data_IF_991011423182
#
_entry.id   IF_991011423182
#
_cell.length_a   1.000
_cell.length_b   1.000
_cell.length_c   1.000
_cell.angle_alpha   90.00
_cell.angle_beta   90.00
_cell.angle_gamma   90.00
#
_symmetry.space_group_name_H-M   'P 1'
#
loop_
_entity.id
_entity.type
_entity.pdbx_description
1 polymer ?
#
# COMPACT_ATOMS: atom_id res chain seq x y z
N UNK A 1 19.28 7.97 -17.57
CA UNK A 1 18.81 6.90 -17.01
C UNK A 1 17.82 7.49 -16.06
N UNK A 2 16.92 7.56 -15.53
CA UNK A 2 16.10 8.46 -14.01
C UNK A 2 16.65 7.70 -12.58
N UNK A 3 17.08 8.51 -11.95
CA UNK A 3 17.66 8.07 -10.38
C UNK A 3 17.20 7.02 -9.92
N UNK A 4 15.60 6.81 -10.00
CA UNK A 4 15.15 5.96 -9.46
C UNK A 4 14.95 4.86 -10.27
N UNK A 5 14.76 4.37 -11.19
CA UNK A 5 15.35 3.54 -12.33
C UNK A 5 17.12 2.71 -11.91
N UNK A 6 17.66 3.92 -11.46
CA UNK A 6 18.92 2.71 -11.90
C UNK A 6 19.26 2.30 -10.04
N UNK A 7 18.15 2.59 -9.14
CA UNK A 7 17.78 1.87 -8.25
C UNK A 7 17.13 0.76 -7.60
N UNK A 8 16.30 0.68 -8.89
CA UNK A 8 14.86 -0.57 -9.19
C UNK A 8 14.01 -0.04 -8.79
N UNK A 9 13.96 1.49 -8.91
CA UNK A 9 12.66 1.83 -8.52
C UNK A 9 11.23 2.18 -9.46
N UNK A 10 10.33 1.92 -9.62
CA UNK A 10 9.24 2.88 -10.69
C UNK A 10 8.47 3.59 -9.81
N UNK A 11 8.31 4.20 -10.82
CA UNK A 11 6.58 5.34 -10.27
C UNK A 11 5.94 5.19 -11.59
N UNK A 12 4.04 5.03 -11.21
CA UNK A 12 3.30 5.13 -12.02
C UNK A 12 2.74 5.86 -11.96
N UNK A 13 2.16 6.67 -13.32
CA UNK A 13 1.97 8.65 -13.30
C UNK A 13 0.99 8.05 -12.21
N UNK A 14 0.39 9.56 -11.38
CA UNK A 14 -0.87 9.63 -10.67
C UNK A 14 -2.15 9.20 -11.65
N UNK A 15 -1.79 9.60 -12.51
CA UNK A 15 -3.07 9.75 -13.84
C UNK A 15 -3.64 8.38 -13.59
N UNK A 16 -2.86 7.64 -13.57
CA UNK A 16 -2.74 5.55 -14.32
C UNK A 16 -2.85 5.25 -13.20
N UNK A 17 -2.49 5.21 -12.05
CA UNK A 17 -2.34 4.44 -11.02
C UNK A 17 -3.49 3.49 -10.89
N UNK A 18 -4.62 4.33 -10.89
CA UNK A 18 -5.55 3.32 -10.92
C UNK A 18 -6.37 2.06 -11.89
N UNK A 19 -5.83 2.34 -13.05
CA UNK A 19 -5.91 1.34 -14.35
C UNK A 19 -5.17 0.57 -13.63
N UNK A 20 -3.99 0.65 -13.92
CA UNK A 20 -2.86 -0.14 -12.96
C UNK A 20 -3.29 -0.95 -12.21
N UNK A 21 -3.56 -0.70 -10.91
CA UNK A 21 -3.80 -1.54 -9.85
C UNK A 21 -5.18 -2.44 -10.32
N UNK A 22 -6.27 -1.87 -10.59
CA UNK A 22 -7.32 -2.62 -11.04
C UNK A 22 -7.18 -3.71 -12.14
N UNK A 23 -6.43 -3.45 -13.27
CA UNK A 23 -6.27 -4.34 -13.85
C UNK A 23 -5.27 -5.67 -13.14
N UNK A 24 -4.57 -5.31 -12.26
CA UNK A 24 -3.65 -6.37 -11.52
C UNK A 24 -5.04 -6.86 -10.77
N UNK A 25 -5.41 -6.06 -10.02
CA UNK A 25 -6.51 -7.08 -8.81
C UNK A 25 -7.49 -7.68 -9.37
N UNK A 26 -8.00 -6.86 -10.88
CA UNK A 26 -8.89 -8.16 -11.60
C UNK A 26 -8.21 -8.96 -12.12
N UNK A 27 -7.23 -9.36 -12.77
CA UNK A 27 -6.27 -10.52 -13.10
C UNK A 27 -6.60 -11.44 -11.88
N UNK A 28 -5.55 -11.13 -10.60
CA UNK A 28 -5.59 -11.94 -9.16
C UNK A 28 -7.05 -12.57 -8.49
N UNK A 29 -8.02 -11.69 -8.91
CA UNK A 29 -9.52 -12.39 -8.37
C UNK A 29 -9.69 -13.11 -9.56
N UNK A 30 -9.24 -12.86 -11.03
CA UNK A 30 -10.13 -14.23 -11.71
C UNK A 30 -9.22 -15.52 -11.74
N UNK A 31 -7.50 -15.20 -11.16
CA UNK A 31 -7.34 -16.33 -10.65
C UNK A 31 -8.01 -17.27 -9.44
N UNK A 32 -8.51 -16.22 -8.41
CA UNK A 32 -9.32 -16.79 -7.22
C UNK A 32 -8.74 -16.11 -5.96
N UNK A 33 -7.62 -15.11 -6.34
CA UNK A 33 -7.52 -14.41 -5.05
C UNK A 33 -8.42 -13.57 -4.06
N UNK A 34 -8.35 -13.61 -3.23
CA UNK A 34 -9.55 -13.54 -2.41
C UNK A 34 -9.43 -11.77 -1.89
N UNK A 35 -7.75 -11.49 -1.52
CA UNK A 35 -7.53 -10.39 -1.66
C UNK A 35 -5.96 -10.05 -1.61
N UNK A 36 -5.23 -8.63 -1.18
CA UNK A 36 -3.97 -8.46 -1.24
C UNK A 36 -3.44 -7.51 0.04
N UNK A 37 -1.77 -8.22 -0.16
CA UNK A 37 -1.21 -7.65 0.89
C UNK A 37 -0.25 -6.64 0.16
N UNK A 38 -0.46 -5.20 0.72
CA UNK A 38 0.66 -4.34 -0.81
C UNK A 38 1.19 -3.38 0.59
N UNK A 39 2.88 -3.87 -0.11
CA UNK A 39 4.03 -3.25 1.22
C UNK A 39 4.62 -2.13 0.57
N UNK A 40 5.61 -1.69 1.44
CA UNK A 40 6.49 -0.55 0.65
C UNK A 40 5.61 0.54 0.47
N UNK A 41 4.30 0.97 1.48
CA UNK A 41 3.68 1.92 1.23
C UNK A 41 4.21 3.65 1.32
N UNK A 42 5.11 3.31 2.28
CA UNK A 42 6.30 4.87 2.68
C UNK A 42 6.96 5.53 1.67
N UNK A 43 7.00 4.47 0.86
CA UNK A 43 8.35 4.63 -0.18
C UNK A 43 7.75 5.97 -0.62
N UNK A 44 6.79 5.73 -1.03
CA UNK A 44 5.98 6.86 -1.40
C UNK A 44 5.65 8.82 -1.05
N UNK A 45 6.55 8.59 0.23
CA UNK A 45 6.90 9.83 0.67
C UNK A 45 8.70 10.49 0.02
N UNK A 46 9.16 9.81 -0.72
CA UNK A 46 10.20 9.94 -1.11
C UNK A 46 9.93 10.07 -2.36
N UNK A 47 9.15 10.22 -2.88
CA UNK A 47 8.73 10.24 -4.63
C UNK A 47 7.63 11.49 -4.72
N UNK A 48 7.80 12.38 -4.45
CA UNK A 48 6.89 13.99 -4.23
C UNK A 48 6.92 14.40 -5.39
N UNK A 49 8.34 14.77 -5.57
CA UNK A 49 9.25 15.27 -6.01
C UNK A 49 8.52 15.63 -7.64
N UNK A 50 8.37 16.52 -8.30
CA UNK A 50 7.85 16.71 -10.01
C UNK A 50 6.69 16.02 -9.94
N UNK A 51 5.68 15.37 -8.85
CA UNK A 51 4.41 14.99 -8.47
C UNK A 51 3.47 15.37 -7.85
N UNK A 52 3.13 16.85 -8.36
CA UNK A 52 2.53 18.00 -7.55
C UNK A 52 2.54 17.49 -5.51
N UNK A 53 3.84 17.25 -5.42
CA UNK A 53 4.03 17.16 -3.51
C UNK A 53 3.81 15.56 -3.38
N UNK A 54 4.15 15.42 -2.06
CA UNK A 54 3.97 14.35 -1.36
C UNK A 54 2.81 13.97 -0.91
N UNK A 55 1.75 14.73 -0.53
CA UNK A 55 0.58 14.91 0.01
C UNK A 55 -0.25 14.29 -0.89
N UNK A 56 -0.11 15.32 -2.31
CA UNK A 56 -1.07 14.90 -3.55
C UNK A 56 -0.56 13.12 -4.49
N UNK A 57 0.50 13.40 -3.90
CA UNK A 57 0.75 11.79 -4.72
C UNK A 57 0.11 10.54 -3.84
N UNK A 58 0.90 10.89 -2.42
CA UNK A 58 0.46 9.58 -1.12
C UNK A 58 -1.34 9.80 -1.30
N UNK A 59 -2.57 10.79 -1.30
CA UNK A 59 -3.79 10.81 -1.77
C UNK A 59 -4.13 10.23 -2.97
N UNK A 60 -3.34 10.41 -3.89
CA UNK A 60 -3.85 9.99 -5.30
C UNK A 60 -3.61 8.32 -5.58
N UNK A 61 -2.42 7.76 -4.65
CA UNK A 61 -2.35 6.54 -4.76
C UNK A 61 -3.01 5.65 -3.80
N UNK A 62 -3.61 6.27 -2.83
CA UNK A 62 -4.39 5.41 -1.74
C UNK A 62 -5.56 5.10 -2.29
N UNK A 63 -6.23 6.67 -2.52
CA UNK A 63 -7.55 6.47 -3.12
C UNK A 63 -8.04 5.27 -4.23
N UNK A 64 -6.83 5.19 -4.98
CA UNK A 64 -6.57 4.28 -6.50
C UNK A 64 -6.65 3.11 -5.26
N UNK A 65 -5.48 2.57 -4.72
CA UNK A 65 -5.73 1.28 -3.89
C UNK A 65 -6.71 1.03 -3.33
N UNK A 66 -7.63 1.50 -2.93
CA UNK A 66 -8.94 1.55 -2.31
C UNK A 66 -9.95 1.32 -3.09
N UNK A 67 -9.95 2.11 -4.30
CA UNK A 67 -10.95 2.03 -5.22
C UNK A 67 -10.91 0.68 -5.80
N UNK A 68 -9.62 0.25 -6.51
CA UNK A 68 -9.65 -0.88 -7.26
C UNK A 68 -9.56 -2.54 -6.39
N UNK A 69 -9.51 -2.04 -5.01
CA UNK A 69 -10.04 -3.68 -3.69
C UNK A 69 -11.11 -3.36 -3.73
N UNK A 70 -11.63 -2.22 -3.13
CA UNK A 70 -13.64 -2.30 -3.46
C UNK A 70 -14.06 -3.14 -4.58
N UNK A 71 -13.39 -2.69 -5.92
CA UNK A 71 -14.04 -3.47 -6.72
C UNK A 71 -13.92 -5.09 -7.13
N UNK A 72 -13.29 -5.45 -6.57
CA UNK A 72 -12.16 -6.82 -7.29
C UNK A 72 -12.11 -7.60 -5.95
N UNK A 73 -12.13 -7.10 -4.84
CA UNK A 73 -12.46 -8.17 -4.07
C UNK A 73 -13.84 -7.37 -2.53
N UNK A 74 -14.49 -8.29 -3.03
CA UNK A 74 -15.98 -7.96 -2.01
C UNK A 74 -16.00 -7.76 -0.88
N UNK A 75 -15.30 -8.61 0.36
CA UNK A 75 -14.83 -8.49 1.53
C UNK A 75 -13.83 -7.46 2.35
N UNK A 76 -13.09 -6.88 0.68
CA UNK A 76 -12.27 -5.97 1.32
C UNK A 76 -11.22 -6.51 1.72
N UNK A 77 -10.82 -7.64 1.09
CA UNK A 77 -9.51 -8.29 1.24
C UNK A 77 -7.85 -7.37 1.23
N UNK A 78 -7.94 -6.47 2.05
CA UNK A 78 -6.62 -5.71 1.80
C UNK A 78 -5.78 -5.46 2.90
N UNK A 79 -4.77 -6.20 3.06
CA UNK A 79 -3.53 -5.52 4.27
C UNK A 79 -2.68 -4.84 4.13
N UNK A 80 -3.08 -3.26 4.78
CA UNK A 80 -1.68 -2.32 4.38
C UNK A 80 -0.36 -2.53 4.81
N UNK A 81 0.62 -2.77 4.46
CA UNK A 81 1.89 -2.61 5.05
C UNK A 81 2.82 -1.53 5.05
N UNK A 82 3.72 -1.66 5.88
CA UNK A 82 4.62 -0.26 6.14
C UNK A 82 4.15 1.01 5.26
N UNK A 83 2.71 1.42 5.84
CA UNK A 83 2.25 2.52 5.61
C UNK A 83 1.73 3.46 6.44
N UNK A 84 3.01 3.55 7.67
CA UNK A 84 2.30 4.24 9.04
C UNK A 84 2.71 5.75 8.59
N UNK A 85 3.12 6.30 7.31
CA UNK A 85 3.16 7.85 7.61
C UNK A 85 1.91 8.35 7.54
N UNK A 86 2.16 9.74 8.17
CA UNK A 86 1.10 10.52 8.74
C UNK A 86 0.25 10.96 7.24
N UNK A 87 1.05 11.41 5.64
CA UNK A 87 -0.66 11.61 4.81
C UNK A 87 -1.08 10.27 4.55
N UNK A 88 -0.63 9.09 4.72
CA UNK A 88 -1.46 7.90 4.65
C UNK A 88 -2.43 7.56 5.19
N UNK A 89 -2.03 7.71 6.42
CA UNK A 89 -3.39 7.75 7.69
C UNK A 89 -4.14 8.97 7.55
N UNK A 90 -3.59 9.75 7.26
CA UNK A 90 -5.20 10.93 6.76
C UNK A 90 -6.04 10.85 5.48
N UNK A 91 -5.25 9.89 4.58
CA UNK A 91 -5.66 9.86 3.23
C UNK A 91 -6.45 8.24 3.11
N UNK A 92 -5.98 7.21 3.87
CA UNK A 92 -6.79 5.77 4.21
C UNK A 92 -8.41 6.42 4.43
N UNK A 93 -9.16 5.78 4.03
CA UNK A 93 -10.83 5.48 4.67
C UNK A 93 -11.55 4.58 4.79
N UNK A 94 -10.57 3.34 3.36
CA UNK A 94 -11.44 2.11 4.21
C UNK A 94 -10.97 0.57 4.08
N UNK A 95 -9.55 0.99 4.24
CA UNK A 95 -8.16 0.07 4.56
C UNK A 95 -8.58 -0.84 5.78
N UNK A 96 -9.40 -2.23 5.11
CA UNK A 96 -9.75 -3.28 6.42
C UNK A 96 -8.59 -3.59 7.31
N UNK A 97 -7.51 -3.25 6.90
CA UNK A 97 -6.69 -4.11 8.40
C UNK A 97 -4.97 -3.62 7.69
N UNK A 98 -4.39 -2.81 8.40
CA UNK A 98 -3.21 -2.31 9.18
C UNK A 98 -2.01 -2.95 9.67
N UNK A 99 -0.99 -3.33 8.88
CA UNK A 99 0.36 -4.12 9.75
C UNK A 99 0.38 -2.84 10.96
N UNK A 100 0.61 -3.04 12.35
CA UNK A 100 0.69 -1.71 13.25
C UNK A 100 2.25 -2.33 13.65
N UNK A 101 3.62 -3.27 13.60
CA UNK A 101 4.60 -2.88 14.48
C UNK A 101 5.39 -3.78 12.90
N UNK A 102 6.69 -3.78 13.32
CA UNK A 102 7.52 -4.61 11.85
C UNK A 102 7.49 -5.95 11.96
N UNK A 103 7.79 -6.74 11.16
CA UNK A 103 7.91 -8.15 10.78
C UNK A 103 7.95 -8.57 12.19
N UNK A 104 6.69 -10.10 12.12
CA UNK A 104 7.03 -10.96 13.57
C UNK A 104 8.52 -11.73 13.74
N UNK A 105 9.03 -11.66 14.40
CA UNK A 105 9.89 -12.55 14.70
C UNK A 105 9.42 -13.60 15.91
N UNK A 106 9.83 -15.18 15.78
CA UNK A 106 9.93 -16.06 16.75
C UNK A 106 10.38 -15.53 18.13
N UNK A 107 10.17 -15.51 19.30
CA UNK A 107 10.95 -15.33 20.25
C UNK A 107 12.43 -16.21 20.53
N UNK A 108 13.38 -15.23 20.61
CA UNK A 108 14.83 -15.72 20.69
C UNK A 108 15.65 -15.11 19.53
N UNK A 109 14.99 -14.37 18.71
CA UNK A 109 15.58 -13.63 17.80
C UNK A 109 16.12 -12.34 18.05
N UNK A 110 17.17 -11.52 17.86
CA UNK A 110 17.77 -10.39 18.36
C UNK A 110 16.53 -9.25 17.63
N UNK A 111 15.85 -9.82 16.64
CA UNK A 111 14.64 -8.77 16.11
C UNK A 111 13.15 -9.15 16.60
N UNK A 112 13.15 -9.94 17.81
CA UNK A 112 12.00 -10.39 18.44
C UNK A 112 11.41 -8.99 18.86
N UNK A 113 9.90 -8.56 19.02
CA UNK A 113 9.29 -7.61 19.46
C UNK A 113 8.40 -8.28 20.16
N UNK A 114 7.23 -7.57 21.20
CA UNK A 114 6.10 -8.33 21.30
C UNK A 114 5.18 -8.34 20.25
N UNK A 115 4.33 -9.34 20.61
CA UNK A 115 3.16 -9.47 19.43
C UNK A 115 2.12 -8.23 19.89
N UNK A 116 1.97 -7.74 18.76
CA UNK A 116 0.82 -6.44 18.72
C UNK A 116 -0.45 -7.05 17.08
N UNK A 117 -1.51 -6.90 17.90
CA UNK A 117 -2.79 -7.20 17.29
C UNK A 117 -3.56 -5.81 17.06
N UNK A 118 -3.64 -5.36 15.53
CA UNK A 118 -4.00 -4.05 15.61
C UNK A 118 -5.51 -3.88 14.49
N UNK A 119 -6.30 -3.69 14.71
CA UNK A 119 -7.69 -3.87 14.29
C UNK A 119 -7.87 -2.60 13.76
N UNK A 120 -8.36 -1.78 12.71
CA UNK A 120 -9.00 -0.74 12.48
C UNK A 120 -10.61 -0.71 12.22
N UNK A 121 -10.83 -0.17 13.78
CA UNK A 121 -12.30 -0.37 13.40
C UNK A 121 -13.09 0.56 12.79
#
# INVERSE_FOLDING_TARGET
>A
MDSLSVHGLGLVHPKKVFNFYNELHAYLASCGVDGVKVDVQNIIETLGSGHGGRVSLTRSYHQALEASVARNFPDNGCISCMCHNTDGLYSSKQTAVVRASDDFYPPGSCFSHNSYIFCCL
#
